data_IF_947367306745
#
_entry.id   IF_947367306745
#
_cell.length_a   1.000
_cell.length_b   1.000
_cell.length_c   1.000
_cell.angle_alpha   90.00
_cell.angle_beta   90.00
_cell.angle_gamma   90.00
#
_symmetry.space_group_name_H-M   'P 1'
#
loop_
_entity.id
_entity.type
_entity.pdbx_description
1 polymer ?
#
# COMPACT_ATOMS: atom_id res chain seq x y z
N UNK A 1 -17.21 4.07 6.90
CA UNK A 1 -16.28 3.84 5.82
C UNK A 1 -14.63 4.30 6.36
N UNK A 2 -13.84 3.37 5.68
CA UNK A 2 -12.72 3.63 6.38
C UNK A 2 -12.04 4.44 5.89
N UNK A 3 -11.33 5.62 5.57
CA UNK A 3 -10.63 6.90 4.58
C UNK A 3 -9.50 7.09 5.70
N UNK A 4 -8.05 7.85 5.12
CA UNK A 4 -7.17 8.06 5.26
C UNK A 4 -7.19 8.92 6.80
N UNK A 5 -8.39 9.74 7.12
CA UNK A 5 -8.72 10.56 8.17
C UNK A 5 -8.85 9.92 9.41
N UNK A 6 -9.47 8.24 9.63
CA UNK A 6 -9.49 7.12 9.93
C UNK A 6 -8.32 6.58 10.92
N UNK A 7 -7.40 6.98 10.72
CA UNK A 7 -5.98 6.10 10.69
C UNK A 7 -5.03 7.24 11.48
N UNK A 8 -4.62 7.00 12.75
CA UNK A 8 -3.64 8.36 13.20
C UNK A 8 -2.06 8.07 13.18
N UNK A 9 -1.94 6.96 13.17
CA UNK A 9 -0.50 6.19 13.09
C UNK A 9 -0.96 5.16 12.22
N UNK A 10 -0.40 4.98 10.86
CA UNK A 10 -0.35 3.89 10.07
C UNK A 10 0.15 4.14 8.55
N UNK A 11 -0.08 2.48 8.02
CA UNK A 11 0.07 2.73 6.67
C UNK A 11 -1.06 2.21 5.52
N UNK A 12 -1.13 3.23 4.65
CA UNK A 12 -1.76 2.89 3.88
C UNK A 12 -1.37 2.77 2.13
N UNK A 13 -1.36 1.74 1.47
CA UNK A 13 -0.93 1.40 0.58
C UNK A 13 -2.41 1.43 -0.63
N UNK A 14 -1.97 2.54 -1.79
CA UNK A 14 -2.68 3.14 -2.01
C UNK A 14 -2.49 2.39 -4.14
N UNK A 15 -3.49 2.37 -4.72
CA UNK A 15 -3.27 2.47 -6.11
C UNK A 15 -2.86 0.75 -6.43
N UNK A 16 -3.07 0.07 -5.42
CA UNK A 16 -2.70 -1.32 -5.90
C UNK A 16 -4.05 -1.94 -6.88
N UNK A 17 -3.08 -2.60 -8.08
CA UNK A 17 -4.01 -2.80 -8.95
C UNK A 17 -5.38 -3.87 -8.46
N UNK A 18 -6.30 -3.85 -9.44
CA UNK A 18 -7.51 -4.66 -8.46
C UNK A 18 -7.14 -6.15 -8.87
N UNK A 19 -7.38 -6.90 -7.95
CA UNK A 19 -7.41 -7.92 -7.94
C UNK A 19 -5.75 -8.53 -7.19
N UNK A 20 -5.05 -7.23 -6.88
CA UNK A 20 -3.65 -7.94 -6.30
C UNK A 20 -3.74 -7.42 -4.94
N UNK A 21 -4.79 -7.28 -4.27
CA UNK A 21 -4.98 -7.16 -2.54
C UNK A 21 -4.31 -8.14 -1.58
N UNK A 22 -5.02 -9.13 -2.10
CA UNK A 22 -4.64 -10.46 -1.39
C UNK A 22 -3.66 -11.36 -2.01
N UNK A 23 -2.76 -10.92 -2.82
CA UNK A 23 -1.55 -11.15 -2.96
C UNK A 23 -0.57 -10.33 -1.81
N UNK A 24 -0.76 -9.04 -2.14
CA UNK A 24 0.12 -8.25 -1.40
C UNK A 24 -0.28 -8.39 0.22
N UNK A 25 -1.34 -8.69 0.41
CA UNK A 25 -1.95 -9.25 2.39
C UNK A 25 -0.90 -10.85 2.43
N UNK A 26 -0.70 -11.38 1.46
CA UNK A 26 -0.03 -12.95 1.64
C UNK A 26 1.39 -12.62 1.73
N UNK A 27 2.03 -11.76 0.86
CA UNK A 27 3.26 -11.60 0.41
C UNK A 27 4.24 -10.78 1.58
N UNK A 28 3.38 -9.91 2.67
CA UNK A 28 3.57 -9.17 3.48
C UNK A 28 3.61 -9.94 5.12
N UNK A 29 2.27 -11.11 4.70
CA UNK A 29 2.56 -11.59 5.99
C UNK A 29 1.09 -11.03 7.27
N UNK A 30 0.42 -9.95 6.26
CA UNK A 30 -0.34 -9.08 6.83
C UNK A 30 -1.23 -9.48 7.73
N UNK A 31 -1.54 -11.19 7.29
CA UNK A 31 -2.49 -11.58 8.47
C UNK A 31 -1.72 -11.98 9.88
N UNK A 32 -0.43 -12.25 9.89
CA UNK A 32 -0.19 -11.99 10.91
C UNK A 32 0.09 -11.04 12.16
N UNK A 33 -0.16 -9.85 11.39
CA UNK A 33 0.16 -8.75 12.27
C UNK A 33 -1.37 -9.04 13.90
N UNK A 34 -1.14 -8.09 14.69
CA UNK A 34 -2.20 -8.16 15.39
C UNK A 34 -2.98 -6.66 16.22
N UNK A 35 -2.41 -5.79 14.84
CA UNK A 35 -2.96 -4.64 14.65
C UNK A 35 -4.02 -4.62 13.73
N UNK A 36 -5.30 -3.51 13.34
CA UNK A 36 -6.03 -3.10 12.29
C UNK A 36 -5.48 -3.78 11.08
N UNK A 37 -6.03 -4.33 10.14
CA UNK A 37 -5.74 -4.01 8.74
C UNK A 37 -7.32 -4.11 7.79
N UNK A 38 -7.05 -3.13 7.07
CA UNK A 38 -8.58 -3.05 6.29
C UNK A 38 -8.10 -3.27 4.67
N UNK A 39 -9.12 -3.82 3.88
CA UNK A 39 -8.61 -4.25 2.37
C UNK A 39 -9.82 -3.48 2.16
N UNK A 40 -9.72 -2.57 1.07
CA UNK A 40 -10.88 -2.25 0.66
C UNK A 40 -10.29 -2.83 -1.01
N UNK A 41 -11.61 -3.19 -1.84
CA UNK A 41 -11.34 -3.93 -3.03
C UNK A 41 -12.17 -3.03 -3.87
N UNK A 42 -11.88 -2.75 -5.58
CA UNK A 42 -12.35 -2.45 -6.33
C UNK A 42 -12.90 -1.19 -6.26
N UNK A 43 -11.87 0.38 -5.45
CA UNK A 43 -12.63 1.42 -5.02
C UNK A 43 -12.58 2.12 -6.89
N UNK A 44 -13.26 2.96 -7.33
CA UNK A 44 -13.12 3.85 -7.83
C UNK A 44 -11.80 4.57 -7.91
N UNK A 45 -10.85 4.22 -9.50
CA UNK A 45 -9.77 5.65 -9.32
C UNK A 45 -9.91 6.11 -10.75
N UNK A 46 -9.82 7.67 -10.57
CA UNK A 46 -9.97 8.16 -11.85
C UNK A 46 -8.49 7.80 -12.59
N UNK A 47 -7.08 7.51 -12.21
CA UNK A 47 -5.96 6.96 -12.88
C UNK A 47 -6.47 5.32 -13.76
N UNK A 48 -6.87 4.69 -13.18
CA UNK A 48 -6.80 3.05 -12.87
C UNK A 48 -8.30 2.95 -13.13
N UNK A 49 -9.16 3.74 -13.49
CA UNK A 49 -10.47 2.74 -13.32
C UNK A 49 -10.68 1.97 -11.85
N UNK A 50 -10.26 1.01 -11.39
CA UNK A 50 -10.31 0.48 -10.22
C UNK A 50 -9.03 0.35 -9.67
N UNK A 51 -9.22 0.57 -7.98
CA UNK A 51 -7.74 -0.05 -7.35
C UNK A 51 -8.45 -0.44 -6.13
N UNK A 52 -7.21 -1.66 -5.49
CA UNK A 52 -7.27 -1.80 -4.10
C UNK A 52 -6.83 -1.14 -3.19
N UNK A 53 -6.64 -0.69 -2.13
CA UNK A 53 -6.30 -0.37 -1.23
C UNK A 53 -6.15 -0.94 0.29
N UNK A 54 -5.06 -0.99 0.85
CA UNK A 54 -4.73 -1.93 2.25
C UNK A 54 -4.78 -0.94 3.16
N UNK A 55 -4.90 -0.80 4.15
CA UNK A 55 -4.90 0.01 5.13
C UNK A 55 -4.46 -0.35 6.50
N UNK A 56 -3.15 0.03 7.37
CA UNK A 56 -2.61 -0.96 8.39
C UNK A 56 -2.96 0.38 9.62
N UNK A 57 -3.31 -0.18 10.48
CA UNK A 57 -3.19 0.57 11.68
C UNK A 57 -2.16 0.80 12.61
N UNK A 58 -1.43 0.60 12.08
CA UNK A 58 0.46 1.05 12.95
C UNK A 58 1.33 1.53 11.99
N UNK A 59 2.02 1.96 12.53
CA UNK A 59 3.22 2.53 11.39
C UNK A 59 4.82 1.39 11.22
N UNK A 60 4.57 1.23 10.23
CA UNK A 60 5.65 0.09 10.23
C UNK A 60 6.76 -0.44 8.71
N UNK A 61 7.64 -0.51 9.05
CA UNK A 61 8.50 -0.87 7.91
C UNK A 61 8.30 -2.39 7.17
N UNK A 62 7.82 -2.28 5.98
CA UNK A 62 7.57 -2.89 5.24
C UNK A 62 8.65 -3.55 4.17
N UNK A 63 8.63 -4.83 3.55
CA UNK A 63 9.54 -5.00 2.22
C UNK A 63 8.78 -4.25 0.91
N UNK A 64 9.48 -3.07 0.89
CA UNK A 64 9.12 -2.08 -0.18
C UNK A 64 9.97 -2.62 -1.57
N UNK A 65 10.59 -2.99 -1.69
CA UNK A 65 11.09 -3.79 -3.02
C UNK A 65 10.32 -4.92 -3.27
N UNK A 66 9.91 -5.65 -2.38
CA UNK A 66 9.33 -6.62 -2.93
C UNK A 66 7.84 -6.54 -3.49
N UNK A 67 7.27 -5.23 -2.76
CA UNK A 67 6.25 -4.84 -3.14
C UNK A 67 5.78 -4.40 -4.39
N UNK A 68 7.29 -3.73 -4.80
CA UNK A 68 7.50 -2.80 -5.53
C UNK A 68 7.65 -3.64 -7.27
N UNK A 69 8.03 -4.86 -6.98
CA UNK A 69 8.37 -5.73 -8.09
C UNK A 69 7.09 -6.92 -8.07
N UNK A 70 5.94 -6.69 -7.00
CA UNK A 70 4.71 -7.38 -7.26
C UNK A 70 3.83 -6.12 -7.82
N UNK A 71 3.79 -5.32 -7.48
CA UNK A 71 3.38 -4.16 -8.46
C UNK A 71 3.87 -2.52 -8.00
N UNK A 72 4.22 -2.38 -9.07
CA UNK A 72 5.47 -0.92 -9.00
C UNK A 72 4.29 0.33 -9.38
N UNK A 73 3.08 0.11 -9.14
CA UNK A 73 1.83 1.32 -9.36
C UNK A 73 1.53 1.61 -8.25
N UNK A 74 1.70 0.87 -6.82
CA UNK A 74 1.73 0.98 -5.63
C UNK A 74 2.31 2.51 -5.25
N UNK A 75 1.09 3.29 -4.43
CA UNK A 75 1.66 4.19 -3.76
C UNK A 75 2.19 4.06 -2.04
N UNK A 76 2.65 4.11 -1.35
CA UNK A 76 2.79 4.21 -0.25
C UNK A 76 2.23 5.43 1.07
N UNK A 77 1.70 5.43 1.95
CA UNK A 77 1.35 6.61 1.96
C UNK A 77 1.67 6.03 3.54
N UNK A 78 2.21 7.52 4.14
CA UNK A 78 2.71 7.07 6.35
C UNK A 78 2.22 8.37 6.80
N UNK A 79 1.15 7.69 7.78
CA UNK A 79 -0.03 8.40 8.08
C UNK A 79 0.62 8.67 9.52
N UNK A 80 0.94 9.78 10.49
CA UNK A 80 1.21 10.11 11.93
C UNK A 80 0.76 11.48 12.16
N UNK A 81 -0.01 11.32 13.28
CA UNK A 81 -0.74 11.82 13.83
C UNK A 81 -1.87 12.73 13.20
N UNK A 82 -2.68 11.54 12.48
CA UNK A 82 -3.80 12.14 11.55
C UNK A 82 -3.67 12.78 10.20
N UNK A 83 -2.21 12.69 9.68
CA UNK A 83 -1.76 13.68 8.71
C UNK A 83 -1.07 12.54 8.15
N UNK A 84 -1.06 13.58 6.55
CA UNK A 84 0.25 12.53 5.35
C UNK A 84 1.27 12.91 5.82
N UNK A 85 2.25 12.05 6.43
CA UNK A 85 3.75 12.00 6.64
C UNK A 85 4.67 11.99 5.49
N UNK A 86 4.71 11.42 5.00
CA UNK A 86 5.29 11.01 4.05
C UNK A 86 4.56 10.37 2.98
N UNK A 87 4.98 10.14 1.41
CA UNK A 87 4.37 9.50 0.37
C UNK A 87 5.75 9.29 -0.38
N UNK A 88 5.58 8.09 -0.89
CA UNK A 88 6.33 7.04 -1.81
C UNK A 88 6.28 6.28 -2.59
N UNK A 89 6.83 6.46 -3.78
CA UNK A 89 6.49 5.61 -5.28
C UNK A 89 7.22 4.36 -4.89
N UNK A 90 6.66 3.62 -5.63
CA UNK A 90 7.32 2.27 -5.48
C UNK A 90 8.13 1.85 -7.29
N UNK A 91 8.19 2.50 -7.76
CA UNK A 91 8.59 2.42 -9.02
C UNK A 91 9.71 1.76 -9.01
N UNK A 92 10.58 0.94 -9.35
CA UNK A 92 12.02 0.38 -9.66
C UNK A 92 12.58 1.16 -9.85
N UNK A 93 13.93 1.58 -9.41
CA UNK A 93 15.07 1.95 -9.93
C UNK A 93 15.57 1.89 -11.31
N UNK A 94 16.10 2.99 -12.05
CA UNK A 94 15.99 2.81 -13.68
C UNK A 94 17.18 1.94 -13.66
N UNK A 95 18.80 1.71 -12.61
CA UNK A 95 19.55 1.07 -13.04
C UNK A 95 18.96 -0.17 -12.78
N UNK A 96 17.62 -0.73 -11.72
CA UNK A 96 17.69 -2.27 -11.51
C UNK A 96 17.16 -3.02 -13.43
N UNK A 97 16.41 -1.46 -14.02
CA UNK A 97 15.48 -2.03 -15.18
C UNK A 97 16.78 -2.38 -16.07
N UNK A 98 17.74 -1.61 -16.22
CA UNK A 98 18.89 -1.44 -17.53
C UNK A 98 19.44 -2.65 -16.94
N UNK A 99 19.70 -3.19 -16.00
CA UNK A 99 20.41 -4.49 -15.65
C UNK A 99 19.70 -5.57 -16.27
N UNK A 100 18.60 -5.43 -16.20
CA UNK A 100 17.72 -6.80 -16.97
C UNK A 100 17.39 -6.26 -18.53
#
# INVERSE_FOLDING_TARGET
MLNISGIREGVVLDHIQAGKSMDIYRYLRLGELDCTVAIIKNAKSNKMGRKDIIKIDREMDLDWDLIGYVDPSITVNIIRDGKLAEKRSLKLPERIRGVL
#
